data_IF_064549210094
#
_entry.id   IF_064549210094
#
_cell.length_a   1.000
_cell.length_b   1.000
_cell.length_c   1.000
_cell.angle_alpha   90.00
_cell.angle_beta   90.00
_cell.angle_gamma   90.00
#
_symmetry.space_group_name_H-M   'P 1'
#
loop_
_entity.id
_entity.type
_entity.pdbx_description
1 polymer ?
#
# COMPACT_ATOMS: atom_id res chain seq x y z
N UNK A 1 -8.34 -18.19 -18.03
CA UNK A 1 -8.26 -18.06 -16.45
C UNK A 1 -6.72 -16.38 -16.63
N UNK A 2 -5.76 -17.11 -17.18
CA UNK A 2 -4.25 -15.70 -17.92
C UNK A 2 -5.35 -14.62 -18.41
N UNK A 3 -6.26 -14.97 -19.38
CA UNK A 3 -6.66 -12.98 -19.43
C UNK A 3 -7.71 -12.53 -18.57
N UNK A 4 -8.60 -13.03 -17.58
CA UNK A 4 -9.02 -12.93 -16.45
C UNK A 4 -8.05 -11.90 -16.09
N UNK A 5 -6.87 -12.82 -15.14
CA UNK A 5 -5.75 -11.76 -14.39
C UNK A 5 -4.82 -10.68 -14.90
N UNK A 6 -5.03 -10.86 -16.30
CA UNK A 6 -4.70 -9.58 -17.18
C UNK A 6 -5.44 -8.83 -16.96
N UNK A 7 -6.86 -8.64 -17.29
CA UNK A 7 -7.90 -7.82 -17.11
C UNK A 7 -7.89 -6.86 -15.68
N UNK A 8 -7.42 -8.00 -14.49
CA UNK A 8 -7.69 -7.23 -13.27
C UNK A 8 -6.13 -6.37 -12.94
N UNK A 9 -5.44 -6.70 -13.36
CA UNK A 9 -4.25 -6.44 -13.38
C UNK A 9 -4.31 -4.79 -14.16
N UNK A 10 -4.47 -5.34 -15.27
CA UNK A 10 -4.57 -4.21 -15.90
C UNK A 10 -5.34 -2.98 -15.44
N UNK A 11 -6.64 -3.32 -14.99
CA UNK A 11 -7.10 -2.21 -13.84
C UNK A 11 -7.01 -1.36 -12.90
N UNK A 12 -5.72 -2.21 -12.48
CA UNK A 12 -4.84 -1.77 -11.20
C UNK A 12 -4.23 -1.04 -11.11
N UNK A 13 -3.38 -1.44 -12.82
CA UNK A 13 -2.24 -0.55 -13.58
C UNK A 13 -3.22 0.85 -13.29
N UNK A 14 -4.36 0.59 -14.35
CA UNK A 14 -4.87 2.29 -14.79
C UNK A 14 -5.22 3.12 -13.49
N UNK A 15 -5.86 2.26 -12.12
CA UNK A 15 -6.18 3.05 -11.20
C UNK A 15 -4.78 3.60 -10.87
N UNK A 16 -3.11 3.48 -10.95
CA UNK A 16 -2.34 4.13 -10.40
C UNK A 16 -1.55 4.80 -11.67
N UNK A 17 -2.31 4.76 -12.43
CA UNK A 17 -1.84 6.15 -14.29
C UNK A 17 -2.90 7.11 -13.19
N UNK A 18 -4.11 6.82 -12.45
CA UNK A 18 -5.21 7.64 -12.49
C UNK A 18 -6.35 8.30 -13.10
N UNK A 19 -6.11 7.24 -14.07
CA UNK A 19 -6.98 6.61 -15.19
C UNK A 19 -8.54 6.72 -15.19
N UNK A 20 -8.37 5.27 -14.08
CA UNK A 20 -9.76 4.78 -13.60
C UNK A 20 -9.81 4.92 -11.56
N UNK A 21 -10.72 4.39 -11.29
CA UNK A 21 -10.96 4.98 -9.41
C UNK A 21 -11.60 3.50 -8.96
N UNK A 22 -11.92 3.28 -7.73
CA UNK A 22 -12.35 2.35 -6.80
C UNK A 22 -14.03 1.87 -7.65
N UNK A 23 -14.84 2.84 -8.54
CA UNK A 23 -16.42 2.46 -8.94
C UNK A 23 -15.89 1.49 -10.06
N UNK A 24 -14.87 1.38 -10.61
CA UNK A 24 -14.47 0.19 -12.14
C UNK A 24 -14.32 -1.04 -11.38
N UNK A 25 -14.26 -1.44 -9.74
CA UNK A 25 -13.79 -2.56 -9.70
C UNK A 25 -15.42 -3.08 -8.95
N UNK A 26 -15.17 -4.51 -9.19
CA UNK A 26 -16.47 -5.44 -8.67
C UNK A 26 -16.38 -5.16 -7.29
N UNK A 27 -17.64 -5.42 -6.43
CA UNK A 27 -18.12 -5.33 -5.89
C UNK A 27 -18.43 -6.89 -5.27
N UNK A 28 -17.32 -7.47 -4.80
CA UNK A 28 -17.15 -8.92 -4.46
C UNK A 28 -16.49 -9.02 -2.79
N UNK A 29 -17.20 -9.76 -2.18
CA UNK A 29 -16.15 -10.24 -0.47
C UNK A 29 -15.05 -10.64 -1.40
N UNK A 30 -15.43 -11.90 -1.97
CA UNK A 30 -14.20 -12.74 -2.68
C UNK A 30 -13.11 -12.43 -3.30
N UNK A 31 -13.45 -11.51 -4.16
CA UNK A 31 -12.37 -10.60 -5.14
C UNK A 31 -11.83 -9.87 -3.89
N UNK A 32 -12.24 -9.39 -3.15
CA UNK A 32 -11.51 -8.64 -1.62
C UNK A 32 -10.48 -9.61 -0.61
N UNK A 33 -11.21 -10.76 -0.34
CA UNK A 33 -10.26 -11.61 0.20
C UNK A 33 -9.51 -12.19 -0.52
N UNK A 34 -9.32 -12.24 -1.89
CA UNK A 34 -8.25 -12.87 -2.96
C UNK A 34 -7.01 -11.59 -2.99
N UNK A 35 -7.57 -10.77 -3.30
CA UNK A 35 -6.85 -9.20 -3.39
C UNK A 35 -6.20 -9.30 -1.88
N UNK A 36 -6.46 -9.10 -0.88
CA UNK A 36 -6.05 -9.81 0.36
C UNK A 36 -4.86 -10.64 0.85
N UNK A 37 -5.24 -11.66 0.35
CA UNK A 37 -4.21 -12.69 0.52
C UNK A 37 -3.06 -12.74 -0.45
N UNK A 38 -3.57 -12.23 -1.16
CA UNK A 38 -2.12 -11.68 -2.64
C UNK A 38 -0.65 -10.63 -1.94
N UNK A 39 -1.65 -9.68 -1.43
CA UNK A 39 -0.92 -8.47 -1.16
C UNK A 39 -0.24 -9.60 0.31
N UNK A 40 -0.90 -9.98 1.03
CA UNK A 40 -0.11 -10.40 2.89
C UNK A 40 1.23 -11.14 1.89
N UNK A 41 0.55 -12.04 1.22
CA UNK A 41 2.34 -12.93 0.43
C UNK A 41 2.69 -11.90 -0.18
N UNK A 42 2.80 -11.12 -0.69
CA UNK A 42 3.63 -10.08 -1.53
C UNK A 42 4.68 -9.34 -0.45
N UNK A 43 3.74 -8.25 0.62
CA UNK A 43 4.22 -7.42 1.41
C UNK A 43 4.26 -8.11 2.44
N UNK A 44 4.52 -9.46 2.87
CA UNK A 44 5.75 -9.84 4.20
C UNK A 44 7.03 -10.57 3.47
N UNK A 45 7.20 -10.05 2.05
CA UNK A 45 8.91 -10.33 1.62
C UNK A 45 9.60 -9.54 1.76
N UNK A 46 8.87 -8.18 1.91
CA UNK A 46 10.18 -6.79 2.19
C UNK A 46 10.61 -6.92 3.68
N UNK A 47 9.66 -7.15 4.53
CA UNK A 47 10.38 -7.56 5.91
C UNK A 47 11.26 -8.20 6.02
N UNK A 48 11.03 -10.07 4.94
CA UNK A 48 11.87 -10.91 5.13
C UNK A 48 13.20 -10.41 4.68
N UNK A 49 13.48 -9.69 3.59
CA UNK A 49 14.42 -9.02 3.47
C UNK A 49 15.42 -8.34 4.20
N UNK A 50 14.64 -7.91 4.79
CA UNK A 50 15.43 -7.01 6.51
C UNK A 50 15.90 -8.15 7.21
N UNK A 51 15.89 -9.26 7.22
CA UNK A 51 16.22 -10.10 8.31
C UNK A 51 14.91 -10.41 9.14
N UNK A 52 14.09 -9.82 9.14
CA UNK A 52 12.89 -9.69 9.71
C UNK A 52 12.53 -11.33 10.07
N UNK A 53 12.17 -11.86 11.25
CA UNK A 53 11.55 -13.49 11.13
C UNK A 53 10.31 -13.35 10.63
N UNK A 54 9.89 -14.11 10.21
CA UNK A 54 8.92 -14.59 9.28
C UNK A 54 7.35 -14.58 9.98
N UNK A 55 7.53 -14.70 10.68
CA UNK A 55 6.20 -14.66 11.94
C UNK A 55 5.99 -13.36 12.68
N UNK A 56 7.01 -12.53 12.99
CA UNK A 56 6.93 -11.22 12.98
C UNK A 56 6.39 -9.98 11.86
N UNK A 57 6.73 -10.12 10.52
CA UNK A 57 6.73 -9.81 8.85
C UNK A 57 5.15 -10.04 8.92
N UNK A 58 4.66 -11.48 9.00
CA UNK A 58 3.13 -11.82 9.28
C UNK A 58 2.45 -10.76 9.31
N UNK A 59 2.61 -10.83 10.94
CA UNK A 59 2.32 -10.06 11.90
C UNK A 59 1.98 -8.50 11.81
N UNK A 60 3.17 -7.84 11.26
CA UNK A 60 3.15 -6.59 10.79
C UNK A 60 2.55 -6.58 9.79
N UNK A 61 2.24 -7.29 8.32
CA UNK A 61 1.23 -7.48 7.49
C UNK A 61 -0.25 -7.61 7.71
N UNK A 62 0.28 -7.97 9.02
CA UNK A 62 -1.93 -8.71 8.97
C UNK A 62 -1.84 -7.35 9.72
N UNK A 63 -1.18 -6.75 10.75
CA UNK A 63 -1.49 -4.86 11.49
C UNK A 63 -1.43 -4.56 10.73
N UNK A 64 -1.29 -4.20 9.73
CA UNK A 64 -1.59 -3.35 8.38
C UNK A 64 -2.42 -3.22 7.75
N UNK A 65 -2.76 -4.67 7.12
CA UNK A 65 -3.98 -4.14 6.56
C UNK A 65 -5.50 -4.17 7.75
N UNK A 66 -5.05 -4.94 8.62
CA UNK A 66 -6.62 -4.32 9.28
C UNK A 66 -6.13 -3.12 10.23
N UNK A 67 -5.14 -2.23 9.78
CA UNK A 67 -5.27 -0.38 9.91
C UNK A 67 -6.04 -0.10 8.64
N UNK A 68 -5.42 -0.32 7.36
CA UNK A 68 -6.46 -0.28 6.61
C UNK A 68 -7.43 -0.23 6.03
N UNK A 69 -8.24 -1.34 6.60
CA UNK A 69 -9.69 -1.83 6.32
C UNK A 69 -10.09 -0.96 7.66
N UNK A 70 -9.99 -0.72 8.94
CA UNK A 70 -10.11 0.59 9.92
C UNK A 70 -10.97 1.36 9.34
N UNK A 71 -9.66 1.65 9.10
CA UNK A 71 -9.24 3.76 8.76
C UNK A 71 -10.29 3.45 7.39
N UNK A 72 -10.47 2.73 6.09
CA UNK A 72 -11.78 3.14 5.49
C UNK A 72 -12.82 2.65 5.94
N UNK A 73 -13.19 1.68 6.58
CA UNK A 73 -14.22 2.03 7.10
C UNK A 73 -14.10 2.53 7.81
N UNK A 74 -13.94 2.78 8.82
CA UNK A 74 -14.49 4.25 9.54
C UNK A 74 -14.91 5.76 9.12
N UNK A 75 -13.77 6.07 7.98
CA UNK A 75 -14.11 7.10 7.28
C UNK A 75 -15.13 7.21 6.09
N UNK A 76 -15.42 6.39 5.24
CA UNK A 76 -16.59 5.91 4.78
C UNK A 76 -17.58 5.64 5.07
N UNK A 77 -17.86 5.02 6.44
CA UNK A 77 -18.93 4.63 7.63
C UNK A 77 -19.57 6.56 7.74
N UNK A 78 -18.53 7.00 8.11
CA UNK A 78 -19.06 8.97 8.88
C UNK A 78 -19.08 9.68 7.93
N UNK A 79 -18.98 9.20 6.67
CA UNK A 79 -19.10 10.24 5.68
C UNK A 79 -20.43 9.68 4.46
N UNK A 80 -21.20 8.48 5.57
CA UNK A 80 -21.91 7.89 4.45
C UNK A 80 -22.02 7.38 3.19
N UNK A 81 -20.93 6.73 2.80
CA UNK A 81 -20.43 5.97 1.68
C UNK A 81 -20.30 4.95 1.87
N UNK A 82 -20.59 4.39 2.96
CA UNK A 82 -20.92 2.73 3.17
C UNK A 82 -20.62 1.62 2.14
N UNK A 83 -21.64 2.19 1.05
CA UNK A 83 -21.76 1.35 -0.18
C UNK A 83 -20.57 0.92 -0.60
N UNK A 84 -19.59 2.17 -0.80
CA UNK A 84 -18.17 1.91 -1.46
C UNK A 84 -16.98 1.09 -0.42
N UNK A 85 -17.53 1.16 0.35
CA UNK A 85 -16.50 0.57 1.35
C UNK A 85 -15.47 -0.85 0.14
N UNK A 86 -16.34 -1.98 0.13
CA UNK A 86 -15.46 -2.77 -0.56
C UNK A 86 -15.06 -2.69 -1.79
N UNK A 87 -15.24 -1.93 -2.25
CA UNK A 87 -14.54 -1.49 -3.93
C UNK A 87 -13.21 -0.23 -3.71
N UNK A 88 -12.93 0.51 -2.74
CA UNK A 88 -12.33 1.20 -2.17
C UNK A 88 -11.15 0.41 -1.51
N UNK A 89 -11.66 -0.61 -0.49
CA UNK A 89 -10.74 -1.69 0.02
C UNK A 89 -10.30 -2.40 -0.79
N UNK A 90 -10.47 -2.95 -2.08
CA UNK A 90 -10.02 -3.82 -2.99
C UNK A 90 -9.32 -2.73 -3.40
N UNK A 91 -9.44 -1.41 -4.10
CA UNK A 91 -8.44 -0.43 -4.82
C UNK A 91 -7.36 -0.14 -4.12
N UNK A 92 -7.52 -0.18 -2.76
CA UNK A 92 -6.12 0.49 -1.92
C UNK A 92 -5.33 -0.84 -1.90
N UNK A 93 -5.66 -1.81 -1.23
CA UNK A 93 -4.84 -3.00 -1.65
C UNK A 93 -4.36 -3.53 -2.63
N UNK A 94 -5.28 -3.64 -3.42
CA UNK A 94 -4.15 -4.09 -4.99
C UNK A 94 -3.61 -3.34 -5.75
N UNK A 95 -3.70 -1.77 -5.48
CA UNK A 95 -2.73 -0.88 -5.74
C UNK A 95 -1.51 -0.98 -5.36
N UNK A 96 -1.63 -1.44 -3.54
CA UNK A 96 -0.56 -1.41 -2.75
C UNK A 96 0.72 -2.89 -3.25
N UNK A 97 -0.28 -3.37 -3.92
CA UNK A 97 0.21 -5.05 -4.19
C UNK A 97 1.53 -4.27 -5.57
N UNK A 98 0.80 -3.44 -6.47
CA UNK A 98 1.29 -2.61 -7.48
C UNK A 98 3.10 -2.19 -6.58
N UNK A 99 2.84 -1.33 -5.95
CA UNK A 99 4.08 -0.60 -5.35
C UNK A 99 5.12 -1.64 -4.72
N UNK A 100 4.29 -2.49 -4.13
CA UNK A 100 5.38 -3.56 -3.14
C UNK A 100 6.19 -4.19 -4.13
N UNK A 101 5.80 -4.41 -5.68
CA UNK A 101 6.20 -5.09 -6.70
C UNK A 101 7.20 -3.96 -7.45
N UNK A 102 7.13 -2.92 -7.71
CA UNK A 102 7.88 -1.86 -8.05
C UNK A 102 8.93 -1.37 -6.51
N UNK A 103 8.02 -1.18 -5.16
CA UNK A 103 9.09 -1.37 -4.39
C UNK A 103 10.64 -2.40 -4.37
N UNK A 104 10.34 -3.39 -4.73
CA UNK A 104 10.74 -4.74 -4.44
C UNK A 104 12.58 -4.36 -5.25
N UNK A 105 12.49 -4.02 -6.37
CA UNK A 105 13.99 -3.95 -7.23
C UNK A 105 14.73 -2.65 -6.81
N UNK A 106 13.64 -1.66 -5.87
CA UNK A 106 14.46 -0.66 -5.51
C UNK A 106 15.31 -1.07 -4.16
N UNK A 107 14.71 -1.89 -3.51
CA UNK A 107 15.24 -1.96 -1.93
C UNK A 107 16.32 -3.18 -1.90
N UNK A 108 16.11 -3.99 -3.12
CA UNK A 108 17.36 -4.84 -4.07
C UNK A 108 18.57 -4.08 -4.41
N UNK A 109 18.17 -2.74 -5.25
CA UNK A 109 19.33 -2.09 -5.30
C UNK A 109 19.80 -1.75 -4.00
N UNK A 110 19.01 -1.06 -3.55
CA UNK A 110 19.35 -0.33 -1.76
C UNK A 110 20.52 -1.13 -1.22
N UNK A 111 20.13 -2.24 -0.92
CA UNK A 111 20.52 -3.69 -0.15
C UNK A 111 22.03 -4.34 -1.33
N UNK A 112 21.98 -3.59 -2.32
CA UNK A 112 23.44 -3.87 -3.11
C UNK A 112 23.90 -3.15 -3.37
N UNK A 113 23.90 -2.01 -2.94
CA UNK A 113 24.99 -0.61 -3.01
C UNK A 113 25.38 -0.48 -1.19
N UNK A 114 24.56 -0.52 -0.60
CA UNK A 114 24.99 -0.89 0.74
C UNK A 114 25.74 -2.14 0.85
N UNK A 115 26.24 -3.56 0.07
CA UNK A 115 27.10 -4.47 0.24
C UNK A 115 27.79 -3.78 -0.44
N UNK A 116 28.57 -3.27 -1.59
CA UNK A 116 29.51 -2.78 -1.62
C UNK A 116 30.04 -1.29 -1.26
N UNK A 117 29.49 -0.82 -0.31
CA UNK A 117 29.87 0.59 0.43
C UNK A 117 29.68 1.52 -0.74
N UNK A 118 28.92 1.94 -1.78
CA UNK A 118 28.88 2.71 -2.64
C UNK A 118 27.52 3.27 -1.98
N UNK A 119 26.91 4.66 -2.57
CA UNK A 119 26.14 5.58 -1.98
C UNK A 119 24.77 5.65 -2.50
N UNK A 120 24.04 4.99 -1.60
CA UNK A 120 22.81 4.87 -1.53
C UNK A 120 21.81 5.57 -2.10
N UNK A 121 22.12 7.07 -2.22
CA UNK A 121 21.61 8.21 -2.53
C UNK A 121 20.64 8.02 -3.88
N UNK A 122 20.64 7.22 -4.98
CA UNK A 122 19.89 6.90 -5.84
C UNK A 122 18.53 6.18 -5.57
N UNK A 123 18.55 5.16 -4.92
CA UNK A 123 17.77 4.43 -3.95
C UNK A 123 16.98 4.88 -3.63
N UNK A 124 17.18 5.71 -2.60
CA UNK A 124 16.38 6.81 -1.61
C UNK A 124 15.86 7.59 -2.41
N UNK A 125 16.42 8.41 -3.50
CA UNK A 125 15.40 9.46 -4.53
C UNK A 125 14.51 8.69 -4.79
N UNK A 126 14.66 7.16 -5.17
CA UNK A 126 13.38 5.89 -6.26
C UNK A 126 12.45 5.67 -5.35
N UNK A 127 13.07 5.67 -3.82
CA UNK A 127 11.85 5.04 -2.64
C UNK A 127 10.78 6.23 -2.28
N UNK A 128 11.63 7.72 -2.33
CA UNK A 128 10.65 8.45 -2.05
C UNK A 128 9.74 9.15 -3.25
N UNK A 129 10.51 9.15 -4.66
CA UNK A 129 9.09 9.46 -5.84
C UNK A 129 8.49 8.21 -5.27
N UNK A 130 8.65 6.64 -5.45
CA UNK A 130 7.28 5.96 -5.22
C UNK A 130 6.41 6.36 -4.12
N UNK A 131 6.94 6.33 -2.98
CA UNK A 131 6.27 7.03 -1.54
C UNK A 131 5.15 8.35 -1.96
N UNK A 132 5.72 9.30 -3.34
CA UNK A 132 4.79 10.28 -3.53
C UNK A 132 3.91 10.10 -4.67
N UNK A 133 4.55 8.87 -5.43
CA UNK A 133 3.01 8.51 -6.27
C UNK A 133 2.52 7.62 -5.44
N UNK A 134 2.90 6.68 -4.40
CA UNK A 134 1.82 6.00 -4.01
C UNK A 134 0.57 7.52 -3.20
N UNK A 135 1.11 8.39 -2.46
CA UNK A 135 0.41 9.47 -1.80
C UNK A 135 -0.77 10.02 -2.90
N UNK A 136 -0.34 10.03 -4.23
CA UNK A 136 -1.07 10.64 -4.96
C UNK A 136 -2.14 9.56 -5.50
N UNK A 137 -2.10 8.27 -5.40
CA UNK A 137 -2.74 7.32 -6.14
C UNK A 137 -3.93 6.72 -4.91
N UNK A 138 -3.57 6.53 -3.79
CA UNK A 138 -4.36 6.89 -2.39
C UNK A 138 -5.19 8.20 -2.74
N UNK A 139 -4.77 9.24 -2.84
CA UNK A 139 -5.44 10.57 -2.66
C UNK A 139 -6.34 10.50 -3.80
N UNK A 140 -6.38 10.00 -5.10
CA UNK A 140 -7.04 9.87 -6.37
C UNK A 140 -8.20 8.42 -5.89
N UNK A 141 -7.83 7.61 -5.08
CA UNK A 141 -8.86 6.62 -4.67
C UNK A 141 -9.65 7.66 -4.13
N UNK A 142 -9.44 7.94 -2.73
CA UNK A 142 -9.88 8.32 -1.90
C UNK A 142 -11.10 9.67 -2.24
N UNK A 143 -10.95 10.50 -3.34
CA UNK A 143 -11.59 11.45 -3.76
C UNK A 143 -12.94 10.96 -4.21
N UNK A 144 -12.55 9.90 -5.48
CA UNK A 144 -13.66 9.14 -5.97
C UNK A 144 -14.64 8.46 -4.81
N UNK A 145 -13.55 8.03 -3.71
CA UNK A 145 -14.79 7.11 -2.81
C UNK A 145 -15.63 7.91 -1.67
N UNK A 146 -15.43 9.24 -1.72
CA UNK A 146 -16.06 10.08 -0.91
C UNK A 146 -16.90 11.16 -2.12
N UNK A 147 -16.49 11.14 -2.71
CA UNK A 147 -16.85 12.21 -4.14
C UNK A 147 -16.76 13.89 -3.78
N UNK A 148 -15.47 13.87 -3.20
CA UNK A 148 -14.90 14.96 -3.46
C UNK A 148 -13.83 15.39 -3.94
N UNK A 149 -13.18 16.50 -3.59
CA UNK A 149 -11.63 17.40 -4.57
C UNK A 149 -10.70 16.68 -3.94
N UNK A 150 -9.43 16.71 -5.08
CA UNK A 150 -8.63 15.61 -5.00
C UNK A 150 -7.77 16.16 -3.49
N UNK A 151 -7.39 17.72 -3.43
CA UNK A 151 -7.01 18.14 -1.95
C UNK A 151 -7.29 17.45 -0.88
N UNK A 152 -8.79 17.32 -0.32
CA UNK A 152 -9.56 16.56 0.15
C UNK A 152 -9.19 15.02 0.83
N UNK A 153 -8.88 14.37 -0.62
CA UNK A 153 -8.20 13.20 -0.71
C UNK A 153 -6.81 12.73 -0.26
N UNK A 154 -6.17 14.12 -0.79
CA UNK A 154 -4.93 14.28 -0.62
C UNK A 154 -4.08 14.44 0.83
N UNK A 155 -5.40 15.51 1.56
CA UNK A 155 -4.69 15.95 3.06
C UNK A 155 -5.65 14.23 4.22
N UNK A 156 -6.73 13.41 3.66
CA UNK A 156 -6.60 11.78 4.27
C UNK A 156 -5.55 11.11 4.13
N UNK A 157 -5.12 11.35 2.56
CA UNK A 157 -4.23 10.03 2.19
C UNK A 157 -3.08 10.98 3.23
N UNK A 158 -2.76 11.71 3.64
CA UNK A 158 -1.50 12.21 4.52
C UNK A 158 -1.92 12.05 6.36
N UNK A 159 -2.84 12.14 6.33
CA UNK A 159 -3.33 11.42 8.04
C UNK A 159 -3.27 10.07 8.04
N UNK A 160 -3.77 9.21 7.08
CA UNK A 160 -3.74 8.05 6.77
C UNK A 160 -2.54 7.69 7.19
N UNK A 161 -1.28 8.13 6.22
CA UNK A 161 0.20 7.53 6.28
C UNK A 161 0.59 7.73 7.73
N UNK A 162 0.26 9.19 8.03
CA UNK A 162 1.09 9.06 9.48
C UNK A 162 0.49 8.41 10.77
N UNK A 163 -1.26 8.18 10.71
CA UNK A 163 -1.54 6.94 11.71
C UNK A 163 -1.04 5.70 11.41
N UNK A 164 -0.76 5.47 10.29
CA UNK A 164 -0.14 3.73 10.16
C UNK A 164 1.19 3.75 10.31
N UNK A 165 1.88 4.92 10.29
CA UNK A 165 3.53 4.82 10.57
C UNK A 165 3.09 5.53 12.48
N UNK A 166 2.63 6.08 12.75
CA UNK A 166 2.77 5.62 14.46
C UNK A 166 2.30 3.94 14.92
N UNK A 167 0.87 3.58 14.51
CA UNK A 167 0.45 2.26 15.08
C UNK A 167 1.50 1.46 14.57
N UNK A 168 2.35 1.38 13.38
CA UNK A 168 3.20 0.29 13.01
C UNK A 168 4.18 0.93 13.87
N UNK A 169 4.84 1.76 14.13
CA UNK A 169 6.18 1.62 15.37
C UNK A 169 5.79 1.65 16.62
N UNK A 170 4.55 1.65 16.96
CA UNK A 170 4.29 1.54 18.14
C UNK A 170 4.38 0.24 18.73
N UNK A 171 3.79 -1.05 17.79
CA UNK A 171 3.68 -2.73 17.71
C UNK A 171 5.56 -2.92 17.45
N UNK A 172 5.61 -2.69 16.27
CA UNK A 172 7.30 -3.08 15.53
C UNK A 172 8.17 -1.89 15.82
N UNK A 173 8.65 -1.69 16.67
CA UNK A 173 10.29 -0.34 17.09
C UNK A 173 11.01 -0.99 16.16
N UNK A 174 11.21 -0.10 15.29
CA UNK A 174 12.74 -0.19 14.81
C UNK A 174 14.12 0.04 15.08
N UNK A 175 14.56 -1.08 15.32
CA UNK A 175 15.90 -0.68 16.65
C UNK A 175 16.97 0.29 16.03
N UNK A 176 17.25 0.44 17.12
CA UNK A 176 18.33 1.73 16.74
C UNK A 176 19.56 1.41 15.97
N UNK A 177 19.85 0.13 16.14
CA UNK A 177 20.71 -0.78 15.35
C UNK A 177 20.60 -0.89 13.94
N UNK A 178 19.57 -0.90 13.11
CA UNK A 178 19.26 -0.80 12.13
C UNK A 178 19.36 0.25 11.10
N UNK A 179 19.81 1.60 12.44
CA UNK A 179 19.81 2.91 11.83
C UNK A 179 21.56 3.51 11.81
N UNK A 180 22.48 2.69 12.54
CA UNK A 180 23.78 2.85 12.55
C UNK A 180 24.25 2.28 11.19
N UNK A 181 24.94 2.58 10.60
CA UNK A 181 25.91 1.98 9.21
C UNK A 181 26.89 1.33 9.67
#
# INVERSE_FOLDING_TARGET
MLQTLYVIAHTFFKICKLELGPQDLPNSKAFLLLVAVVYMGISTIIPILFEIPILKALLQTFVEINITFFLTFSLLYLTGHYSRIMKTLTAIIGVDIFFHLIALPILLLELYFKSISVDIGLAQILALLLVGWNITVYAHILRHALSSEFFVGFVITFVYLLVTIVILQSFFPISPEALTP
#
